data_IF_411190248631
#
_entry.id   IF_411190248631
#
_cell.length_a   1.000
_cell.length_b   1.000
_cell.length_c   1.000
_cell.angle_alpha   90.00
_cell.angle_beta   90.00
_cell.angle_gamma   90.00
#
_symmetry.space_group_name_H-M   'P 1'
#
loop_
_entity.id
_entity.type
_entity.pdbx_description
1 polymer ?
#
# COMPACT_ATOMS: atom_id res chain seq x y z
N UNK A 1 -0.67 9.92 4.56
CA UNK A 1 -0.82 9.82 3.53
C UNK A 1 0.17 10.42 2.23
N UNK A 2 0.45 9.66 1.97
CA UNK A 2 1.70 9.82 0.77
C UNK A 2 0.88 11.08 -0.67
N UNK A 3 1.15 12.15 -0.34
CA UNK A 3 0.99 12.88 -1.47
C UNK A 3 1.39 12.35 -3.20
N UNK A 4 0.29 12.88 -3.70
CA UNK A 4 -0.10 12.23 -5.05
C UNK A 4 -0.28 11.05 -5.25
N UNK A 5 -0.37 10.00 -3.91
CA UNK A 5 -0.92 8.77 -4.41
C UNK A 5 -2.56 8.38 -4.13
N UNK A 6 -3.33 7.87 -4.74
CA UNK A 6 -4.30 7.55 -4.36
C UNK A 6 -4.77 6.72 -3.11
N UNK A 7 -4.40 5.32 -3.07
CA UNK A 7 -4.12 4.20 -1.69
C UNK A 7 -2.92 4.38 -1.03
N UNK A 8 -1.80 4.81 -0.91
CA UNK A 8 -0.98 4.78 0.00
C UNK A 8 -1.43 5.92 1.06
N UNK A 9 -1.64 5.51 2.51
CA UNK A 9 -1.83 6.04 3.49
C UNK A 9 -3.07 5.87 4.19
N UNK A 10 -3.54 6.48 5.41
CA UNK A 10 -5.00 6.78 6.12
C UNK A 10 -6.05 7.45 4.96
N UNK A 11 -7.06 6.85 5.50
CA UNK A 11 -7.73 8.37 5.02
C UNK A 11 -8.28 8.32 3.32
N UNK A 12 -7.78 7.21 2.57
CA UNK A 12 -7.86 7.59 1.35
C UNK A 12 -9.03 7.05 -0.06
N UNK A 13 -10.23 6.95 1.46
CA UNK A 13 -11.49 7.30 0.54
C UNK A 13 -11.57 5.62 -0.38
N UNK A 14 -11.38 4.64 0.16
CA UNK A 14 -11.35 3.65 -0.74
C UNK A 14 -12.16 3.19 -1.31
N UNK A 15 -13.52 2.84 -0.81
CA UNK A 15 -15.06 2.56 -1.37
C UNK A 15 -15.51 3.88 -2.30
N UNK A 16 -14.87 5.50 -2.43
CA UNK A 16 -15.41 6.07 -3.14
C UNK A 16 -14.42 5.89 -4.61
N UNK A 17 -13.50 5.39 -4.46
CA UNK A 17 -12.25 5.15 -5.12
C UNK A 17 -12.26 4.24 -6.04
N UNK A 18 -12.56 3.09 -5.67
CA UNK A 18 -13.10 1.30 -5.95
C UNK A 18 -14.26 1.76 -7.35
N UNK A 19 -15.88 2.15 -6.57
CA UNK A 19 -16.93 2.73 -7.32
C UNK A 19 -16.33 3.46 -8.89
N UNK A 20 -15.95 4.24 -8.67
CA UNK A 20 -15.39 5.13 -9.39
C UNK A 20 -14.36 4.38 -10.47
N UNK A 21 -13.40 3.60 -10.31
CA UNK A 21 -13.13 2.73 -10.72
C UNK A 21 -11.25 2.57 -10.85
N UNK A 22 -10.91 3.66 -9.83
CA UNK A 22 -9.50 3.79 -9.44
C UNK A 22 -8.79 2.86 -9.40
N UNK A 23 -7.68 2.38 -9.83
CA UNK A 23 -6.71 1.17 -10.22
C UNK A 23 -5.26 1.81 -9.42
N UNK A 24 -4.76 2.79 -8.96
CA UNK A 24 -3.35 3.11 -8.43
C UNK A 24 -2.50 3.63 -9.63
N UNK A 25 -1.69 5.05 -8.97
CA UNK A 25 -0.93 5.67 -10.41
C UNK A 25 -0.07 4.83 -10.77
N UNK A 26 0.91 3.96 -10.12
CA UNK A 26 1.63 2.97 -10.14
C UNK A 26 1.40 1.53 -8.99
N UNK A 27 3.14 1.02 -9.31
CA UNK A 27 2.79 -0.51 -8.97
C UNK A 27 2.97 -0.20 -7.27
N UNK A 28 3.72 0.70 -6.62
CA UNK A 28 3.14 0.75 -4.85
C UNK A 28 1.97 1.27 -4.65
N UNK A 29 1.18 2.02 -5.79
CA UNK A 29 -0.13 2.49 -5.06
C UNK A 29 -1.20 1.24 -5.13
N UNK A 30 -0.92 0.51 -6.09
CA UNK A 30 -1.34 -0.55 -6.89
C UNK A 30 -1.49 -1.72 -5.49
N UNK A 31 -0.65 -1.66 -4.64
CA UNK A 31 0.17 -3.01 -3.83
C UNK A 31 -0.57 -2.11 -2.37
N UNK A 32 -0.66 -0.69 -2.31
CA UNK A 32 -1.45 0.02 -0.92
C UNK A 32 -2.89 -0.09 -1.43
N UNK A 33 -3.42 0.12 -2.11
CA UNK A 33 -5.08 -0.83 -2.79
C UNK A 33 -5.50 -1.93 -2.35
N UNK A 34 -4.78 -2.90 -2.87
CA UNK A 34 -4.91 -4.22 -2.09
C UNK A 34 -4.84 -4.41 -0.91
N UNK A 35 -3.88 -4.19 0.01
CA UNK A 35 -3.88 -3.50 1.17
C UNK A 35 -5.61 -3.44 1.83
N UNK A 36 -5.75 -2.31 1.12
CA UNK A 36 -6.37 -1.62 2.05
C UNK A 36 -7.94 -2.45 1.88
N UNK A 37 -8.27 -3.15 0.49
CA UNK A 37 -8.89 -4.09 0.29
C UNK A 37 -9.26 -4.64 1.15
N UNK A 38 -8.13 -5.80 1.63
CA UNK A 38 -7.83 -6.57 2.45
C UNK A 38 -8.44 -6.66 3.73
N UNK A 39 -7.95 -5.51 3.98
CA UNK A 39 -8.19 -4.55 5.39
C UNK A 39 -9.84 -4.59 5.71
N UNK A 40 -10.41 -3.61 4.43
CA UNK A 40 -11.52 -3.80 4.45
C UNK A 40 -12.69 -5.22 4.01
N UNK A 41 -12.15 -5.71 3.84
CA UNK A 41 -12.71 -7.62 3.52
C UNK A 41 -12.77 -8.22 5.11
N UNK A 42 -11.30 -8.20 5.21
CA UNK A 42 -10.80 -8.66 6.76
C UNK A 42 -11.79 -8.18 7.77
N UNK A 43 -12.52 -9.41 8.48
CA UNK A 43 -13.69 -9.38 9.48
C UNK A 43 -12.50 -9.45 11.03
N UNK A 44 -12.56 -9.59 12.11
CA UNK A 44 -11.96 -9.65 13.29
C UNK A 44 -11.10 -11.04 13.50
N UNK A 45 -10.93 -11.77 12.25
CA UNK A 45 -10.76 -12.84 12.22
C UNK A 45 -9.57 -13.33 11.16
N UNK A 46 -9.52 -12.43 10.65
CA UNK A 46 -8.30 -12.85 9.55
C UNK A 46 -7.01 -11.98 10.13
N UNK A 47 -5.87 -12.48 9.78
CA UNK A 47 -4.39 -11.51 10.32
C UNK A 47 -3.67 -10.65 10.15
N UNK A 48 -3.96 -9.54 10.49
CA UNK A 48 -3.54 -7.96 10.25
C UNK A 48 -2.02 -8.08 9.63
N UNK A 49 -1.18 -8.84 10.72
CA UNK A 49 0.17 -9.11 10.11
C UNK A 49 0.49 -9.38 8.39
N UNK A 50 -0.09 -10.65 8.00
CA UNK A 50 -0.18 -10.92 7.05
C UNK A 50 -0.76 -10.24 5.52
N UNK A 51 -1.15 -9.04 5.58
CA UNK A 51 -1.47 -8.29 5.10
C UNK A 51 0.15 -7.11 4.91
N UNK A 52 0.00 -6.48 6.26
CA UNK A 52 1.10 -5.68 6.52
C UNK A 52 2.30 -6.03 5.75
N UNK A 53 2.37 -7.64 6.30
CA UNK A 53 3.71 -8.48 5.84
C UNK A 53 3.36 -8.12 4.11
N UNK A 54 3.08 -8.36 3.62
CA UNK A 54 2.64 -8.81 2.43
C UNK A 54 2.47 -7.15 1.66
N UNK A 55 2.46 -5.93 1.79
CA UNK A 55 2.95 -5.05 1.26
C UNK A 55 4.18 -4.72 1.90
N UNK A 56 4.74 -4.88 3.18
CA UNK A 56 6.30 -4.85 3.10
C UNK A 56 7.34 -4.78 2.22
N UNK A 57 6.93 -6.35 1.83
CA UNK A 57 7.33 -7.11 0.61
C UNK A 57 7.08 -6.45 -0.78
N UNK A 58 6.37 -6.01 -0.99
CA UNK A 58 5.40 -5.51 -2.45
C UNK A 58 6.37 -4.20 -2.42
N UNK A 59 6.28 -3.56 -1.06
CA UNK A 59 7.39 -2.12 -1.08
C UNK A 59 8.65 -2.08 -1.21
N UNK A 60 9.36 -3.26 -0.36
CA UNK A 60 10.95 -3.36 -0.70
C UNK A 60 11.22 -3.92 -1.82
N UNK A 61 10.63 -4.58 -3.16
CA UNK A 61 10.53 -4.89 -4.28
C UNK A 61 11.11 -3.48 -5.06
N UNK A 62 9.23 -3.11 -4.72
CA UNK A 62 9.97 -1.22 -5.32
C UNK A 62 11.09 -0.29 -4.98
N UNK A 63 11.50 -0.53 -3.86
CA UNK A 63 12.64 0.39 -3.54
C UNK A 63 13.98 0.07 -4.36
N UNK A 64 14.23 -1.49 -5.12
CA UNK A 64 15.21 -1.76 -5.38
C UNK A 64 15.07 -2.13 -6.85
N UNK A 65 13.56 -2.05 -7.16
CA UNK A 65 13.73 -2.13 -8.71
C UNK A 65 13.99 -1.40 -9.94
N UNK A 66 14.47 -1.39 -10.84
CA UNK A 66 14.93 -0.68 -12.07
C UNK A 66 13.89 0.14 -12.26
N UNK A 67 12.53 -0.25 -12.68
CA UNK A 67 11.28 0.11 -13.10
C UNK A 67 10.81 0.95 -12.23
N UNK A 68 11.21 1.36 -11.23
CA UNK A 68 10.70 2.57 -10.10
C UNK A 68 11.41 4.03 -9.74
N UNK A 69 10.24 4.70 -10.31
CA UNK A 69 11.12 5.98 -10.08
C UNK A 69 11.63 6.65 -9.24
N UNK A 70 12.14 7.86 -9.09
CA UNK A 70 12.76 8.42 -7.71
C UNK A 70 11.59 8.57 -6.75
N UNK A 71 10.60 8.94 -7.15
CA UNK A 71 9.59 9.51 -6.60
C UNK A 71 8.74 8.02 -6.05
N UNK A 72 8.60 6.58 -6.34
CA UNK A 72 8.03 5.88 -6.47
C UNK A 72 9.15 4.90 -5.36
N UNK A 73 10.67 5.12 -5.42
CA UNK A 73 10.99 4.67 -4.46
C UNK A 73 10.85 5.10 -3.02
N UNK A 74 11.35 6.57 -3.02
CA UNK A 74 11.01 7.24 -1.48
C UNK A 74 9.89 7.05 -1.24
N UNK A 75 8.47 6.71 -1.43
CA UNK A 75 7.43 6.74 -0.86
C UNK A 75 7.15 5.25 -0.61
N UNK A 76 7.86 4.31 -1.45
CA UNK A 76 7.91 2.59 -0.93
C UNK A 76 8.64 2.59 -0.05
N UNK A 77 10.14 3.17 -0.08
CA UNK A 77 10.54 3.20 1.75
C UNK A 77 10.19 3.71 2.73
N UNK A 78 9.05 4.65 2.65
CA UNK A 78 8.10 5.17 3.53
C UNK A 78 6.92 4.13 3.81
N UNK A 79 6.39 3.53 2.84
CA UNK A 79 5.08 2.23 3.05
C UNK A 79 6.35 1.27 3.89
N UNK A 80 7.10 0.75 3.37
CA UNK A 80 7.89 -0.52 3.85
C UNK A 80 8.60 -0.27 5.37
N UNK A 81 8.79 0.93 5.73
CA UNK A 81 9.16 1.19 7.23
C UNK A 81 7.86 1.59 8.19
N UNK A 82 7.12 2.28 7.55
CA UNK A 82 5.35 1.76 8.36
C UNK A 82 4.55 0.21 8.92
N UNK A 83 5.13 -0.82 7.49
CA UNK A 83 4.85 -1.65 7.97
C UNK A 83 5.48 -2.74 8.66
N UNK A 84 6.49 -2.63 8.77
CA UNK A 84 7.76 -2.90 9.61
C UNK A 84 7.60 -2.56 10.49
N UNK A 85 7.04 -1.20 11.36
CA UNK A 85 6.67 -0.70 12.63
C UNK A 85 5.55 -1.26 13.24
N UNK A 86 4.56 -1.30 12.43
CA UNK A 86 2.94 -2.42 12.81
C UNK A 86 3.64 -3.77 12.91
N UNK A 87 4.23 -4.39 12.26
CA UNK A 87 4.58 -5.65 12.62
C UNK A 87 5.44 -6.37 13.52
N UNK A 88 5.55 -5.40 14.64
CA UNK A 88 6.64 -5.65 15.44
C UNK A 88 5.76 -5.67 17.16
#
# INVERSE_FOLDING_TARGET
HVPGYQFCGPGTRLVKRLARGDQGINLLDAACREHDITYLRSNNLTDPHAADETLAVKARKRITSKESTLGEKAAAAVVWAAMKAKTK
#
